data_IF_769825483762
#
_entry.id   IF_769825483762
#
_cell.length_a   1.000
_cell.length_b   1.000
_cell.length_c   1.000
_cell.angle_alpha   90.00
_cell.angle_beta   90.00
_cell.angle_gamma   90.00
#
_symmetry.space_group_name_H-M   'P 1'
#
loop_
_entity.id
_entity.type
_entity.pdbx_description
1 polymer ?
#
# COMPACT_ATOMS: atom_id res chain seq x y z
N UNK A 1 27.36 -21.07 29.20
CA UNK A 1 26.97 -19.92 28.64
C UNK A 1 28.27 -19.20 28.28
N UNK A 2 28.23 -18.51 27.16
CA UNK A 2 29.58 -17.90 26.55
C UNK A 2 29.94 -16.75 27.27
N UNK A 3 30.43 -16.32 27.80
CA UNK A 3 31.22 -14.74 28.18
C UNK A 3 30.98 -13.86 27.36
N UNK A 4 30.01 -13.06 27.80
CA UNK A 4 29.58 -11.66 27.23
C UNK A 4 30.64 -11.13 26.99
N UNK A 5 31.74 -10.60 26.20
CA UNK A 5 33.36 -9.99 26.12
C UNK A 5 32.80 -8.50 26.79
N UNK A 6 33.18 -7.89 27.91
CA UNK A 6 32.94 -6.54 28.22
C UNK A 6 33.21 -5.51 27.67
N UNK A 7 32.98 -4.43 27.81
CA UNK A 7 33.65 -3.38 26.82
C UNK A 7 34.05 -2.08 27.89
N UNK A 8 35.71 -2.48 27.79
CA UNK A 8 36.01 -1.05 28.49
C UNK A 8 35.45 0.29 28.32
N UNK A 9 35.16 1.02 29.37
CA UNK A 9 35.53 2.86 28.88
C UNK A 9 37.07 2.95 28.82
N UNK A 10 36.76 4.12 27.55
CA UNK A 10 38.20 4.51 27.38
C UNK A 10 38.67 5.64 28.42
N UNK A 11 37.95 6.40 29.22
CA UNK A 11 38.36 7.40 30.76
C UNK A 11 38.46 6.71 31.20
N UNK A 12 37.77 6.03 32.04
CA UNK A 12 38.44 5.21 33.45
C UNK A 12 38.37 4.26 33.80
N UNK A 13 38.51 3.06 32.24
CA UNK A 13 38.86 1.89 31.74
C UNK A 13 37.78 0.71 32.43
N UNK A 14 36.65 1.08 33.58
CA UNK A 14 35.69 0.03 33.92
C UNK A 14 35.04 -0.32 32.70
N UNK A 15 34.79 -1.74 33.19
CA UNK A 15 34.53 -3.00 31.91
C UNK A 15 32.49 -2.84 32.26
N UNK A 16 32.09 -2.29 31.19
CA UNK A 16 30.59 -2.10 31.33
C UNK A 16 29.91 -3.33 29.88
N UNK A 17 29.03 -3.57 30.47
CA UNK A 17 27.92 -4.51 29.65
C UNK A 17 27.75 -4.12 27.78
N UNK A 18 27.81 -5.15 27.35
CA UNK A 18 27.89 -4.87 26.11
C UNK A 18 26.31 -3.88 25.41
N UNK A 19 25.62 -3.23 26.22
CA UNK A 19 24.52 -2.90 25.54
C UNK A 19 24.04 -1.37 26.11
N UNK A 20 25.13 -1.24 27.32
CA UNK A 20 25.33 -0.11 28.19
C UNK A 20 25.45 1.09 27.40
N UNK A 21 25.14 2.61 27.22
CA UNK A 21 25.06 3.75 26.76
C UNK A 21 26.30 4.28 27.26
N UNK A 22 25.69 4.68 28.45
CA UNK A 22 27.28 5.32 29.08
C UNK A 22 27.50 4.33 30.19
N UNK A 23 29.07 4.84 30.55
CA UNK A 23 29.64 4.34 31.51
C UNK A 23 28.47 4.12 32.94
N UNK A 24 29.13 2.85 33.62
CA UNK A 24 27.94 3.07 34.69
C UNK A 24 29.02 3.43 36.08
N UNK A 25 30.09 3.79 35.93
CA UNK A 25 30.98 5.00 36.49
C UNK A 25 31.03 5.92 36.19
N UNK A 26 31.70 6.26 35.19
CA UNK A 26 32.18 7.99 35.46
C UNK A 26 31.08 8.32 34.25
N UNK A 27 29.66 7.84 33.96
CA UNK A 27 28.50 8.09 33.02
C UNK A 27 29.06 8.98 31.78
N UNK A 28 30.19 8.62 31.57
CA UNK A 28 30.87 8.81 29.98
C UNK A 28 29.67 8.40 28.86
N UNK A 29 29.62 8.78 27.44
CA UNK A 29 29.28 7.54 26.70
C UNK A 29 30.28 6.64 26.04
N UNK A 30 29.83 5.62 25.54
CA UNK A 30 30.31 4.42 25.01
C UNK A 30 30.61 4.66 23.61
N UNK A 31 32.13 5.03 23.07
CA UNK A 31 32.03 4.76 21.53
C UNK A 31 31.20 4.15 21.13
N UNK A 32 31.26 2.74 21.60
CA UNK A 32 30.32 1.90 20.79
C UNK A 32 29.11 1.84 20.73
N UNK A 33 28.77 2.36 22.03
CA UNK A 33 27.37 2.66 22.29
C UNK A 33 26.59 4.21 21.18
N UNK A 34 27.63 5.16 20.68
CA UNK A 34 26.89 5.94 19.92
C UNK A 34 27.76 5.16 18.19
N UNK A 35 28.30 4.14 18.14
CA UNK A 35 27.85 3.31 16.68
C UNK A 35 27.18 2.49 16.72
N UNK A 36 27.31 1.79 17.76
CA UNK A 36 25.12 1.62 17.16
C UNK A 36 24.36 2.31 17.12
N UNK A 37 24.29 3.19 17.68
CA UNK A 37 23.05 4.08 17.54
C UNK A 37 23.72 4.67 16.03
N UNK A 38 24.11 4.80 15.61
CA UNK A 38 24.60 4.99 14.58
C UNK A 38 24.29 4.51 13.34
N UNK A 39 24.62 3.29 13.53
CA UNK A 39 24.24 2.27 12.54
C UNK A 39 22.89 1.91 12.41
N UNK A 40 22.03 1.96 13.62
CA UNK A 40 20.77 1.48 14.36
C UNK A 40 20.22 2.81 13.19
N UNK A 41 20.64 4.56 12.97
CA UNK A 41 19.78 5.30 12.17
C UNK A 41 19.97 5.15 11.05
N UNK A 42 21.09 4.42 10.50
CA UNK A 42 21.47 4.65 9.39
C UNK A 42 20.26 3.34 8.89
N UNK A 43 20.42 1.98 9.62
CA UNK A 43 19.34 1.02 9.06
C UNK A 43 17.90 1.77 9.01
N UNK A 44 17.37 2.44 10.09
CA UNK A 44 16.29 2.85 10.20
C UNK A 44 16.32 3.88 8.53
N UNK A 45 17.42 4.80 8.46
CA UNK A 45 17.26 4.83 7.16
C UNK A 45 16.71 4.24 5.54
N UNK A 46 15.80 3.79 5.97
CA UNK A 46 15.04 3.13 5.06
C UNK A 46 16.07 3.53 3.41
N UNK A 47 15.99 2.09 2.89
CA UNK A 47 16.67 2.17 1.54
C UNK A 47 15.39 2.61 0.93
N UNK A 48 15.10 3.96 0.46
CA UNK A 48 14.05 4.79 -0.45
C UNK A 48 14.36 3.91 -1.90
N UNK A 49 13.38 2.98 -2.35
CA UNK A 49 12.93 2.35 -3.42
C UNK A 49 12.25 3.99 -3.35
N UNK A 50 12.45 4.82 -4.64
CA UNK A 50 11.44 5.23 -4.86
C UNK A 50 10.16 5.28 -4.77
N UNK A 51 8.94 5.52 -4.34
CA UNK A 51 7.79 5.46 -4.38
C UNK A 51 7.05 5.03 -5.70
N UNK A 52 7.86 6.04 -6.71
CA UNK A 52 7.56 5.77 -8.03
C UNK A 52 8.07 4.80 -8.82
N UNK A 53 8.90 4.04 -7.84
CA UNK A 53 10.00 2.86 -8.82
C UNK A 53 8.90 1.81 -8.23
N UNK A 54 8.08 1.69 -7.46
CA UNK A 54 8.26 0.34 -6.67
C UNK A 54 6.04 0.58 -7.74
N UNK A 55 5.01 2.11 -7.61
CA UNK A 55 4.16 2.33 -8.51
C UNK A 55 4.24 1.74 -10.01
N UNK A 56 5.51 1.90 -10.09
CA UNK A 56 5.56 1.51 -11.71
C UNK A 56 5.62 0.04 -11.96
N UNK A 57 6.55 -0.43 -10.69
CA UNK A 57 6.48 -1.89 -10.58
C UNK A 57 5.01 -2.62 -10.56
N UNK A 58 4.11 -1.87 -9.71
CA UNK A 58 2.84 -2.26 -9.52
C UNK A 58 2.35 -2.40 -11.16
N UNK A 59 2.41 -1.18 -11.57
CA UNK A 59 1.53 -0.52 -12.94
C UNK A 59 1.95 -1.81 -13.82
N UNK A 60 3.12 -2.24 -14.12
CA UNK A 60 3.80 -3.43 -15.20
C UNK A 60 3.06 -4.90 -14.23
N UNK A 61 2.95 -5.13 -13.29
CA UNK A 61 2.51 -6.04 -13.03
C UNK A 61 0.93 -6.80 -13.19
N UNK A 62 0.66 -5.17 -13.07
CA UNK A 62 -1.09 -5.68 -13.25
C UNK A 62 -1.41 -5.46 -14.93
N UNK A 63 -0.67 -4.77 -15.99
CA UNK A 63 -0.74 -4.93 -16.95
C UNK A 63 -0.02 -6.39 -17.54
N UNK A 64 0.62 -7.28 -17.03
CA UNK A 64 1.40 -8.30 -17.27
C UNK A 64 -0.12 -9.38 -17.19
N UNK A 65 -0.60 -9.49 -15.37
CA UNK A 65 -1.76 -10.12 -15.29
C UNK A 65 -2.87 -9.73 -16.37
N UNK A 66 -3.08 -8.16 -16.60
CA UNK A 66 -4.22 -8.37 -17.66
C UNK A 66 -4.06 -8.78 -19.15
N UNK A 67 -3.11 -8.90 -19.62
CA UNK A 67 -2.83 -9.73 -21.06
C UNK A 67 -2.80 -11.28 -20.35
N UNK A 68 -2.19 -11.83 -19.34
CA UNK A 68 -2.14 -13.02 -19.30
C UNK A 68 -3.42 -13.55 -19.27
N UNK A 69 -4.47 -12.88 -18.58
CA UNK A 69 -6.07 -13.14 -18.74
C UNK A 69 -6.48 -13.00 -20.15
N UNK A 70 -6.13 -12.48 -20.48
CA UNK A 70 -7.07 -12.04 -22.19
C UNK A 70 -6.44 -13.07 -22.88
N UNK A 71 -4.88 -13.26 -23.15
CA UNK A 71 -4.62 -15.07 -23.45
C UNK A 71 -5.00 -16.01 -23.02
N UNK A 72 -5.41 -15.96 -21.92
CA UNK A 72 -6.13 -17.37 -21.22
C UNK A 72 -7.51 -17.65 -22.07
N UNK A 73 -8.61 -16.59 -21.63
CA UNK A 73 -9.55 -16.35 -22.58
C UNK A 73 -9.24 -16.31 -23.81
N UNK A 74 -8.66 -15.83 -24.69
CA UNK A 74 -8.68 -16.13 -26.29
C UNK A 74 -8.35 -17.54 -26.54
N UNK A 75 -7.23 -18.08 -25.80
CA UNK A 75 -7.33 -20.11 -25.81
C UNK A 75 -8.50 -20.70 -25.38
N UNK A 76 -9.40 -20.18 -24.39
CA UNK A 76 -10.53 -20.37 -24.14
C UNK A 76 -11.38 -20.62 -25.17
N UNK A 77 -11.71 -19.21 -25.90
CA UNK A 77 -12.07 -18.58 -27.45
C UNK A 77 -11.85 -19.96 -28.39
N UNK A 78 -10.90 -20.01 -28.58
CA UNK A 78 -10.06 -20.70 -29.84
C UNK A 78 -10.94 -22.44 -29.34
N UNK A 79 -10.10 -23.02 -28.14
CA UNK A 79 -10.34 -24.31 -28.05
C UNK A 79 -12.41 -24.37 -27.86
N UNK A 80 -12.92 -23.35 -27.88
CA UNK A 80 -14.52 -23.93 -27.91
C UNK A 80 -14.82 -23.48 -29.52
N UNK A 81 -14.54 -22.42 -29.68
CA UNK A 81 -14.76 -22.70 -31.27
C UNK A 81 -13.98 -23.88 -32.45
N UNK A 82 -13.06 -24.30 -32.17
CA UNK A 82 -12.31 -25.79 -32.29
C UNK A 82 -13.96 -26.70 -32.68
N UNK A 83 -14.20 -26.59 -31.15
CA UNK A 83 -15.66 -27.28 -30.87
C UNK A 83 -16.08 -27.56 -31.69
N UNK A 84 -17.14 -26.62 -32.18
CA UNK A 84 -18.02 -25.91 -32.47
C UNK A 84 -17.97 -25.82 -33.96
N UNK A 85 -16.66 -26.19 -34.49
CA UNK A 85 -16.25 -25.95 -36.20
C UNK A 85 -15.26 -24.94 -36.45
N UNK A 86 -15.56 -23.59 -36.09
CA UNK A 86 -14.49 -22.43 -36.06
C UNK A 86 -13.74 -21.82 -34.83
N UNK A 87 -12.32 -21.77 -34.93
CA UNK A 87 -11.91 -22.07 -33.67
C UNK A 87 -11.52 -20.29 -33.96
N UNK A 88 -11.41 -19.65 -35.55
CA UNK A 88 -11.22 -18.46 -35.44
C UNK A 88 -12.19 -17.37 -35.10
N UNK A 89 -13.07 -17.87 -35.14
CA UNK A 89 -14.77 -17.17 -35.01
C UNK A 89 -15.06 -16.82 -33.53
N UNK A 90 -14.47 -18.16 -32.73
CA UNK A 90 -14.47 -18.38 -31.38
C UNK A 90 -13.42 -17.99 -30.67
N UNK A 91 -11.88 -18.08 -30.88
CA UNK A 91 -10.87 -16.84 -30.60
C UNK A 91 -11.55 -15.34 -30.47
N UNK A 92 -12.13 -15.18 -31.17
CA UNK A 92 -12.60 -13.42 -32.27
C UNK A 92 -13.50 -12.90 -31.24
N UNK A 93 -14.42 -14.00 -30.88
CA UNK A 93 -15.49 -13.66 -30.08
C UNK A 93 -14.79 -13.52 -28.95
N UNK A 94 -14.15 -14.78 -28.30
CA UNK A 94 -13.36 -14.10 -26.57
C UNK A 94 -12.71 -12.89 -26.90
N UNK A 95 -11.92 -12.34 -27.79
CA UNK A 95 -11.43 -11.69 -27.80
C UNK A 95 -12.44 -10.02 -27.28
N UNK A 96 -13.05 -9.86 -27.99
CA UNK A 96 -14.22 -9.17 -28.17
C UNK A 96 -14.78 -8.58 -26.96
N UNK A 97 -15.11 -10.15 -26.06
CA UNK A 97 -16.00 -9.88 -25.03
C UNK A 97 -14.80 -9.49 -23.48
N UNK A 98 -13.88 -10.08 -23.53
CA UNK A 98 -12.30 -10.00 -23.12
C UNK A 98 -11.87 -7.95 -22.88
N UNK A 99 -11.99 -7.95 -24.16
CA UNK A 99 -11.97 -6.74 -24.26
C UNK A 99 -12.56 -5.58 -23.61
N UNK A 100 -14.63 -5.98 -24.14
CA UNK A 100 -15.56 -5.59 -23.45
C UNK A 100 -15.17 -5.32 -21.48
N UNK A 101 -15.28 -6.41 -21.25
CA UNK A 101 -14.66 -6.54 -19.65
C UNK A 101 -14.03 -5.78 -19.29
N UNK A 102 -12.52 -6.13 -20.00
CA UNK A 102 -11.99 -5.26 -19.30
C UNK A 102 -11.87 -3.38 -19.43
N UNK A 103 -12.13 -2.86 -20.27
CA UNK A 103 -12.62 -2.19 -20.54
C UNK A 103 -13.60 -1.15 -19.68
N UNK A 104 -14.41 -2.43 -19.44
CA UNK A 104 -15.43 -1.58 -18.94
C UNK A 104 -15.37 -1.67 -17.25
N UNK A 105 -14.32 -2.54 -16.52
CA UNK A 105 -13.87 -3.09 -15.55
C UNK A 105 -12.53 -1.49 -15.14
N UNK A 106 -12.40 -1.02 -16.08
CA UNK A 106 -11.64 0.09 -15.90
C UNK A 106 -11.91 1.18 -15.40
N UNK A 107 -13.08 1.10 -15.95
CA UNK A 107 -13.58 2.66 -16.33
C UNK A 107 -14.84 2.54 -14.32
N UNK A 108 -15.48 1.33 -14.42
CA UNK A 108 -16.22 1.02 -13.39
C UNK A 108 -15.37 0.77 -11.92
N UNK A 109 -14.39 0.11 -11.99
CA UNK A 109 -13.46 -0.74 -11.08
C UNK A 109 -14.26 -0.12 -9.40
N UNK A 110 -13.67 1.71 -9.28
CA UNK A 110 -13.86 2.27 -7.92
C UNK A 110 -14.94 2.11 -7.43
N UNK A 111 -16.47 2.25 -8.95
CA UNK A 111 -17.69 2.81 -8.39
C UNK A 111 -18.11 1.42 -7.94
N UNK A 112 -17.56 0.10 -8.56
CA UNK A 112 -18.34 -1.38 -8.30
C UNK A 112 -18.11 -1.41 -6.57
N UNK A 113 -16.45 -1.16 -6.42
CA UNK A 113 -16.02 -1.94 -4.78
C UNK A 113 -17.36 -1.06 -3.98
N UNK A 114 -16.87 -0.13 -3.91
CA UNK A 114 -17.91 1.32 -3.09
C UNK A 114 -19.59 1.05 -2.91
N UNK A 115 -19.82 0.51 -4.32
CA UNK A 115 -21.63 -0.19 -4.05
C UNK A 115 -21.51 -1.33 -3.42
N UNK A 116 -20.41 -2.38 -3.73
CA UNK A 116 -20.38 -3.49 -2.66
C UNK A 116 -20.04 -4.03 -1.00
N UNK A 117 -19.54 -2.88 -1.41
CA UNK A 117 -19.49 -2.32 0.27
C UNK A 117 -20.29 -1.66 0.85
N UNK A 118 -21.34 -0.99 0.60
CA UNK A 118 -22.52 -0.29 0.84
C UNK A 118 -22.04 1.27 1.24
N UNK A 119 -20.60 1.47 0.55
CA UNK A 119 -20.06 3.05 0.79
C UNK A 119 -21.13 4.10 0.37
N UNK A 120 -21.38 5.08 1.39
CA UNK A 120 -21.82 6.18 1.23
C UNK A 120 -21.01 7.34 1.31
N UNK A 121 -20.94 8.38 0.24
CA UNK A 121 -20.31 9.52 0.10
C UNK A 121 -21.02 10.43 0.90
N UNK A 122 -19.60 11.13 1.61
CA UNK A 122 -20.13 12.07 2.45
C UNK A 122 -19.43 13.50 1.69
N UNK A 123 -20.22 14.80 2.11
CA UNK A 123 -19.50 15.78 1.84
C UNK A 123 -18.70 16.53 3.62
N UNK A 124 -18.17 17.70 3.05
CA UNK A 124 -17.83 18.39 4.14
C UNK A 124 -18.35 18.05 5.66
N UNK A 125 -19.66 19.37 5.47
CA UNK A 125 -20.29 19.09 6.53
C UNK A 125 -21.22 18.09 7.03
N UNK A 126 -21.18 16.64 6.50
CA UNK A 126 -21.66 15.32 7.04
C UNK A 126 -20.37 15.03 8.08
N UNK A 127 -19.19 14.86 7.65
CA UNK A 127 -18.01 14.93 8.69
C UNK A 127 -17.07 15.70 8.92
N UNK A 128 -16.73 17.03 9.67
CA UNK A 128 -15.94 17.97 9.17
C UNK A 128 -14.53 17.23 9.62
N UNK A 129 -14.42 15.82 11.04
CA UNK A 129 -13.00 15.80 11.30
C UNK A 129 -12.63 14.74 10.29
N UNK A 130 -12.96 14.13 9.95
CA UNK A 130 -12.88 12.93 9.26
C UNK A 130 -11.90 14.07 7.55
N UNK A 131 -13.09 14.25 7.11
CA UNK A 131 -12.44 15.26 6.41
C UNK A 131 -11.54 16.56 6.18
N UNK A 132 -11.14 16.88 7.36
CA UNK A 132 -10.02 17.50 7.71
C UNK A 132 -8.87 16.66 7.88
N UNK A 133 -8.84 15.13 8.25
CA UNK A 133 -7.61 14.65 8.03
C UNK A 133 -7.40 14.26 6.32
N UNK A 134 -8.16 13.76 6.22
CA UNK A 134 -8.22 13.43 4.43
C UNK A 134 -7.38 14.94 3.69
N UNK A 135 -7.64 15.85 4.19
CA UNK A 135 -7.53 17.38 3.58
C UNK A 135 -5.81 17.79 3.81
N UNK A 136 -5.63 16.93 5.15
CA UNK A 136 -4.65 17.46 5.34
C UNK A 136 -3.66 15.73 4.86
N UNK A 137 -3.95 15.08 4.50
CA UNK A 137 -3.18 14.40 3.65
C UNK A 137 -2.97 14.65 2.48
N UNK A 138 -4.16 15.29 1.86
CA UNK A 138 -4.13 15.48 0.63
C UNK A 138 -2.70 16.49 -0.15
N UNK A 139 -2.52 17.24 1.38
CA UNK A 139 -2.17 18.85 1.35
C UNK A 139 -0.72 18.03 1.29
N UNK A 140 0.00 17.11 2.32
CA UNK A 140 1.42 17.10 2.94
C UNK A 140 1.78 15.88 1.21
N UNK A 141 0.70 15.57 0.36
CA UNK A 141 0.68 14.96 -1.04
C UNK A 141 1.05 14.86 -1.73
N UNK A 142 0.47 16.34 -2.08
CA UNK A 142 0.01 17.28 -3.03
C UNK A 142 -0.74 16.84 -4.49
N UNK A 143 -1.37 16.25 -3.54
CA UNK A 143 -2.61 15.38 -4.43
C UNK A 143 -4.25 16.37 -4.37
N UNK A 144 -4.95 16.04 -5.30
CA UNK A 144 -6.06 16.68 -5.79
C UNK A 144 -7.03 16.14 -4.69
N UNK A 145 -8.16 16.76 -4.06
CA UNK A 145 -9.28 16.29 -3.05
C UNK A 145 -9.49 14.75 -3.45
N UNK A 146 -9.76 13.44 -3.17
CA UNK A 146 -10.03 12.45 -3.41
C UNK A 146 -11.71 12.67 -2.86
N UNK A 147 -12.38 11.46 -3.04
CA UNK A 147 -14.14 11.58 -2.77
C UNK A 147 -13.83 10.63 -1.28
N UNK A 148 -15.08 11.08 -0.61
CA UNK A 148 -14.51 10.26 0.80
C UNK A 148 -15.89 9.99 0.79
N UNK A 149 -15.71 8.85 1.46
CA UNK A 149 -17.04 7.64 1.60
C UNK A 149 -16.85 7.02 3.18
N UNK A 150 -18.24 6.70 3.77
CA UNK A 150 -18.11 6.03 4.95
C UNK A 150 -18.98 4.98 4.37
N UNK A 151 -18.23 3.72 5.15
CA UNK A 151 -18.92 2.85 5.33
C UNK A 151 -19.56 2.29 6.68
N UNK A 152 -20.70 1.68 6.87
CA UNK A 152 -21.49 1.07 7.94
C UNK A 152 -20.95 -0.07 8.64
N UNK A 153 -19.68 -0.20 9.54
CA UNK A 153 -19.11 -1.65 10.01
C UNK A 153 -18.76 -1.44 10.98
N UNK A 154 -18.82 -2.05 12.09
CA UNK A 154 -18.16 -1.96 13.06
C UNK A 154 -16.47 -2.26 13.22
N UNK A 155 -16.07 -3.27 12.51
CA UNK A 155 -14.88 -3.47 12.00
C UNK A 155 -13.80 -2.11 11.63
N UNK A 156 -12.83 -2.18 12.44
CA UNK A 156 -11.87 -0.86 11.94
C UNK A 156 -11.11 -0.93 10.59
N UNK A 157 -11.49 -0.52 9.46
CA UNK A 157 -10.77 -0.33 8.20
C UNK A 157 -10.78 0.76 7.48
N UNK A 158 -10.05 1.04 6.86
CA UNK A 158 -9.95 1.88 5.51
C UNK A 158 -9.45 1.49 4.28
N UNK A 159 -9.98 2.23 3.20
CA UNK A 159 -9.04 1.30 1.51
C UNK A 159 -8.83 2.84 1.05
N UNK A 160 -8.78 2.63 -0.16
CA UNK A 160 -8.47 3.52 -1.12
C UNK A 160 -8.36 3.41 -2.49
N UNK A 161 -9.28 3.57 -3.60
CA UNK A 161 -8.84 3.13 -4.83
C UNK A 161 -9.10 4.39 -5.55
N UNK A 162 -8.54 4.05 -6.84
CA UNK A 162 -8.72 4.99 -7.99
C UNK A 162 -8.13 4.87 -9.52
N UNK A 163 -8.21 5.34 -10.67
CA UNK A 163 -7.50 4.68 -11.66
C UNK A 163 -6.60 5.93 -11.59
N UNK A 164 -6.54 7.52 -11.00
CA UNK A 164 -5.39 8.45 -11.11
C UNK A 164 -5.87 9.08 -10.50
N UNK A 165 -4.97 10.25 -9.88
CA UNK A 165 -4.90 10.74 -8.27
C UNK A 165 -6.40 11.69 -8.95
N UNK A 166 -6.80 12.57 -9.98
CA UNK A 166 -8.28 12.55 -10.05
C UNK A 166 -9.48 12.44 -10.27
N UNK A 167 -9.18 10.71 -10.40
CA UNK A 167 -10.71 9.96 -10.25
C UNK A 167 -9.69 9.14 -8.60
N UNK A 168 -10.04 9.56 -7.62
CA UNK A 168 -9.97 8.50 -6.34
C UNK A 168 -10.77 8.75 -5.54
N UNK A 169 -11.06 7.61 -4.60
CA UNK A 169 -12.17 7.93 -3.66
C UNK A 169 -11.22 6.85 -2.75
N UNK A 170 -11.68 7.65 -1.13
CA UNK A 170 -11.13 6.94 -0.02
C UNK A 170 -12.48 6.46 0.39
N UNK A 171 -12.59 5.45 1.30
CA UNK A 171 -13.75 4.71 2.59
C UNK A 171 -13.25 4.45 3.55
N UNK A 172 -14.01 4.66 4.76
CA UNK A 172 -13.27 4.66 6.04
C UNK A 172 -14.86 3.99 6.49
N UNK A 173 -14.40 3.12 7.15
CA UNK A 173 -15.53 2.62 8.08
C UNK A 173 -16.19 2.95 9.72
N UNK A 174 -17.23 3.04 10.31
CA UNK A 174 -17.83 3.58 11.00
C UNK A 174 -16.88 3.40 12.37
N UNK A 175 -16.51 1.82 12.53
CA UNK A 175 -15.85 1.05 13.92
C UNK A 175 -14.54 1.90 13.49
N UNK A 176 -13.84 2.55 12.49
CA UNK A 176 -12.61 3.23 12.61
C UNK A 176 -13.03 4.64 13.07
N UNK A 177 -13.96 5.29 12.58
CA UNK A 177 -13.89 6.44 12.93
C UNK A 177 -14.60 6.69 14.29
N UNK A 178 -14.69 5.49 15.34
CA UNK A 178 -15.48 5.88 16.63
C UNK A 178 -13.76 5.75 16.82
N UNK A 179 -12.54 4.85 16.70
CA UNK A 179 -11.58 5.28 17.33
C UNK A 179 -10.47 6.25 17.21
N UNK A 180 -10.97 7.40 16.47
CA UNK A 180 -10.08 8.58 16.12
C UNK A 180 -10.21 9.11 17.11
#
# INVERSE_FOLDING_TARGET
>A
MPAKSLIPCPNCGYENSPRAVLCSLCKEILPDAVQRLRDKKEKIRVERSSFYAEKDKNIRNSYIILFAMIAILALLGVSIGGAYGDPVAGGVIALIVACAISGYSWFSASSLIMSMSGAKKIERDDMPELFNVVEEMKIASGLPMPDVYVIDSPAPNAFATGRDPNNSAVAVTTGLIEKL
#
